data_IF_301339338361
#
_entry.id   IF_301339338361
#
_cell.length_a   1.000
_cell.length_b   1.000
_cell.length_c   1.000
_cell.angle_alpha   90.00
_cell.angle_beta   90.00
_cell.angle_gamma   90.00
#
_symmetry.space_group_name_H-M   'P 1'
#
loop_
_entity.id
_entity.type
_entity.pdbx_description
1 polymer ?
#
# COMPACT_ATOMS: atom_id res chain seq x y z
N UNK A 1 3.57 12.26 -6.60
CA UNK A 1 2.65 11.45 -7.45
C UNK A 1 1.35 11.55 -6.86
N UNK A 2 0.66 11.37 -7.29
CA UNK A 2 -0.70 12.00 -7.23
C UNK A 2 -1.55 10.71 -7.35
N UNK A 3 -2.06 10.58 -6.22
CA UNK A 3 -3.05 9.04 -6.50
C UNK A 3 -4.61 9.74 -6.21
N UNK A 4 -5.70 9.23 -6.70
CA UNK A 4 -7.05 9.75 -7.10
C UNK A 4 -7.76 8.59 -5.91
N UNK A 5 -8.92 9.43 -5.18
CA UNK A 5 -10.08 9.10 -4.17
C UNK A 5 -10.67 9.14 -4.16
N UNK A 6 -12.35 8.55 -4.02
CA UNK A 6 -13.48 8.77 -4.53
C UNK A 6 -13.56 9.15 -2.09
N UNK A 7 -13.91 10.18 -1.95
CA UNK A 7 -14.96 10.08 -0.54
C UNK A 7 -16.17 9.42 -0.37
N UNK A 8 -16.99 9.39 0.69
CA UNK A 8 -17.94 9.24 1.15
C UNK A 8 -19.07 9.97 0.20
N UNK A 9 -19.03 11.21 0.22
CA UNK A 9 -20.05 12.17 -0.58
C UNK A 9 -19.54 11.75 -2.10
N UNK A 10 -19.10 11.12 -2.30
CA UNK A 10 -18.93 10.92 -3.67
C UNK A 10 -17.89 11.73 -4.55
N UNK A 11 -17.23 12.68 -3.82
CA UNK A 11 -16.40 13.77 -4.60
C UNK A 11 -15.31 12.96 -4.60
N UNK A 12 -14.42 13.47 -5.84
CA UNK A 12 -13.24 12.92 -5.88
C UNK A 12 -11.70 13.56 -5.74
N UNK A 13 -11.05 13.59 -4.77
CA UNK A 13 -10.16 13.93 -4.14
C UNK A 13 -8.60 13.25 -4.17
N UNK A 14 -7.77 13.81 -3.79
CA UNK A 14 -6.26 13.51 -4.08
C UNK A 14 -5.41 13.26 -2.90
N UNK A 15 -4.53 12.55 -3.23
CA UNK A 15 -3.04 12.60 -1.63
C UNK A 15 -2.25 12.46 -2.71
N UNK A 16 -0.99 13.15 -2.22
CA UNK A 16 0.46 13.41 -2.57
C UNK A 16 1.06 12.26 -1.72
N UNK A 17 1.70 11.34 -2.53
CA UNK A 17 2.90 10.71 -2.37
C UNK A 17 4.04 11.33 -2.77
N UNK A 18 4.97 11.65 -1.13
CA UNK A 18 6.46 12.20 -1.36
C UNK A 18 6.97 10.43 -0.72
N UNK A 19 8.63 10.46 -1.51
CA UNK A 19 9.61 9.67 -1.20
C UNK A 19 9.88 9.99 0.46
N UNK A 20 9.85 9.80 1.17
CA UNK A 20 10.11 9.16 2.57
C UNK A 20 9.70 10.30 3.44
N UNK A 21 8.44 11.04 2.59
CA UNK A 21 7.19 11.53 3.83
C UNK A 21 6.24 10.53 3.30
N UNK A 22 5.08 10.28 4.50
CA UNK A 22 3.93 9.56 3.94
C UNK A 22 3.89 8.62 2.72
N UNK A 23 4.39 8.12 2.73
CA UNK A 23 4.83 7.23 1.51
C UNK A 23 4.21 5.89 1.20
N UNK A 24 3.40 5.81 2.51
CA UNK A 24 2.50 4.78 2.55
C UNK A 24 1.23 4.41 2.03
N UNK A 25 1.00 3.57 1.35
CA UNK A 25 -0.16 3.08 0.78
C UNK A 25 -0.68 2.19 1.29
N UNK A 26 -1.63 2.43 0.94
CA UNK A 26 -3.25 0.83 1.23
C UNK A 26 -3.68 0.45 -0.22
N UNK A 27 -3.50 -1.04 -0.08
CA UNK A 27 -4.40 -1.28 -1.61
C UNK A 27 -5.16 -2.66 -1.08
N UNK A 28 -6.35 -2.90 -1.66
CA UNK A 28 -7.20 -4.10 -1.73
C UNK A 28 -6.48 -5.35 -1.67
N UNK A 29 -6.77 -6.29 -0.85
CA UNK A 29 -6.50 -7.61 -0.51
C UNK A 29 -7.02 -8.33 -1.51
N UNK A 30 -8.68 -8.19 -2.34
CA UNK A 30 -9.43 -9.08 -2.81
C UNK A 30 -10.04 -10.13 -1.71
N UNK A 31 -9.63 -10.47 -0.42
CA UNK A 31 -9.49 -11.42 0.03
C UNK A 31 -11.43 -10.83 1.05
N UNK A 32 -12.05 -12.03 0.78
CA UNK A 32 -13.54 -11.95 1.57
C UNK A 32 -13.48 -13.52 2.54
N UNK A 33 -13.00 -13.11 3.53
CA UNK A 33 -13.37 -14.21 4.39
C UNK A 33 -14.01 -13.45 5.76
N UNK A 34 -13.84 -14.30 6.70
CA UNK A 34 -14.56 -14.01 8.29
C UNK A 34 -13.11 -13.68 9.04
N UNK A 35 -13.46 -12.74 9.47
CA UNK A 35 -11.82 -12.19 9.88
C UNK A 35 -10.25 -11.45 9.15
N UNK A 36 -10.73 -11.90 8.03
CA UNK A 36 -9.43 -11.18 6.57
C UNK A 36 -9.47 -9.88 6.84
N UNK A 37 -8.62 -9.08 7.28
CA UNK A 37 -8.37 -7.93 6.88
C UNK A 37 -8.45 -7.44 5.70
N UNK A 38 -9.58 -6.55 5.05
CA UNK A 38 -9.68 -5.97 3.85
C UNK A 38 -8.89 -4.98 2.76
N UNK A 39 -7.17 -4.73 4.00
CA UNK A 39 -6.35 -4.34 2.89
C UNK A 39 -5.19 -4.65 3.46
N UNK A 40 -3.88 -4.44 2.11
CA UNK A 40 -2.94 -4.34 2.45
C UNK A 40 -2.34 -2.94 2.40
N UNK A 41 -1.21 -3.56 3.24
CA UNK A 41 -0.51 -1.92 3.55
C UNK A 41 1.43 -1.90 2.34
N UNK A 42 1.42 -1.01 2.02
CA UNK A 42 3.28 -0.96 1.50
C UNK A 42 3.60 0.35 1.80
N UNK A 43 4.87 0.09 1.86
CA UNK A 43 5.27 1.37 1.73
C UNK A 43 6.69 1.72 0.32
N UNK A 44 5.90 3.01 -0.36
CA UNK A 44 6.88 3.25 -1.37
C UNK A 44 7.77 3.67 -1.38
N UNK A 45 9.19 2.79 -2.08
CA UNK A 45 10.26 2.95 -2.03
C UNK A 45 10.53 3.56 -2.82
N UNK A 46 10.29 3.50 -4.57
CA UNK A 46 10.23 4.30 -5.12
C UNK A 46 9.27 4.64 -6.33
N UNK A 47 9.11 5.68 -7.16
CA UNK A 47 8.09 6.31 -8.34
C UNK A 47 8.88 6.04 -9.53
N UNK A 48 8.57 5.14 -10.34
CA UNK A 48 9.36 4.91 -11.80
C UNK A 48 8.42 4.98 -13.22
N UNK A 49 8.79 5.89 -13.75
CA UNK A 49 8.18 5.83 -15.30
C UNK A 49 8.73 5.23 -16.19
N UNK A 50 8.16 4.30 -16.94
CA UNK A 50 8.86 3.32 -17.65
C UNK A 50 7.76 3.93 -19.42
N UNK A 51 8.42 3.72 -20.33
CA UNK A 51 8.08 4.04 -21.31
C UNK A 51 7.67 2.52 -22.28
N UNK A 52 6.56 2.08 -22.79
CA UNK A 52 6.26 0.12 -22.61
C UNK A 52 5.83 -0.06 -24.31
N UNK A 53 6.50 -0.94 -24.87
CA UNK A 53 5.47 -1.07 -26.12
C UNK A 53 4.97 -2.38 -25.53
N UNK A 54 3.23 -2.66 -25.72
CA UNK A 54 2.83 -3.72 -25.26
C UNK A 54 2.50 -4.51 -26.64
N UNK A 55 3.11 -5.38 -26.80
CA UNK A 55 3.27 -5.98 -28.53
C UNK A 55 1.79 -6.67 -28.30
N UNK A 56 0.46 -6.69 -27.73
CA UNK A 56 -0.92 -6.87 -28.12
C UNK A 56 -1.83 -6.35 -28.33
N UNK A 57 -0.98 -4.49 -28.02
CA UNK A 57 -1.93 -3.33 -28.28
C UNK A 57 -1.63 -1.79 -29.57
N UNK A 58 -1.03 -2.83 -30.86
CA UNK A 58 -0.70 -2.19 -31.78
C UNK A 58 0.91 -1.49 -31.75
N UNK A 59 0.81 -0.67 -32.82
CA UNK A 59 2.96 -0.13 -32.84
C UNK A 59 2.45 1.73 -31.87
N UNK A 60 3.21 1.58 -30.68
CA UNK A 60 2.94 2.94 -30.12
C UNK A 60 4.03 2.38 -28.48
N UNK A 61 4.40 3.55 -28.26
CA UNK A 61 4.76 3.19 -26.63
C UNK A 61 4.28 3.66 -25.95
N UNK A 62 3.89 3.13 -24.51
CA UNK A 62 2.97 3.75 -23.93
C UNK A 62 3.60 4.39 -22.33
N UNK A 63 3.43 5.43 -21.97
CA UNK A 63 4.07 5.51 -20.50
C UNK A 63 3.27 5.46 -19.47
N UNK A 64 3.64 4.00 -18.36
CA UNK A 64 2.78 3.69 -17.28
C UNK A 64 3.85 4.05 -16.52
N UNK A 65 3.40 4.02 -15.12
CA UNK A 65 3.96 4.59 -14.23
C UNK A 65 3.87 3.07 -12.94
N UNK A 66 4.94 2.94 -12.48
CA UNK A 66 4.90 2.25 -11.50
C UNK A 66 5.87 2.50 -10.01
N UNK A 67 5.22 1.67 -8.93
CA UNK A 67 5.77 1.55 -7.84
C UNK A 67 6.23 0.72 -7.16
N UNK A 68 7.40 0.96 -6.86
CA UNK A 68 8.09 -0.07 -6.20
C UNK A 68 7.96 0.21 -4.67
N UNK A 69 7.54 -1.06 -4.08
CA UNK A 69 7.27 -1.02 -2.98
C UNK A 69 7.56 -2.39 -1.62
N UNK A 70 7.50 -1.83 -0.73
CA UNK A 70 8.00 -2.77 0.65
C UNK A 70 6.62 -3.21 0.96
N UNK A 71 6.09 -4.49 1.43
CA UNK A 71 5.25 -4.84 1.66
C UNK A 71 4.89 -4.41 3.29
N UNK A 72 4.10 -4.31 3.67
CA UNK A 72 3.52 -4.26 5.51
C UNK A 72 2.65 -5.75 5.84
N UNK A 73 3.28 -6.78 6.50
CA UNK A 73 2.26 -7.40 7.00
C UNK A 73 0.98 -7.35 7.95
N UNK A 74 0.24 -7.89 8.03
CA UNK A 74 -0.90 -7.53 9.60
C UNK A 74 -0.36 -8.62 10.66
N UNK A 75 -0.12 -8.25 11.62
CA UNK A 75 0.28 -9.48 12.93
C UNK A 75 -0.55 -10.41 13.07
N UNK A 76 -0.39 -11.54 12.85
CA UNK A 76 -1.68 -12.36 12.74
C UNK A 76 -1.30 -12.66 14.66
N UNK A 77 -2.24 -12.77 15.22
CA UNK A 77 -2.35 -13.39 16.52
C UNK A 77 -3.37 -12.61 17.22
N UNK A 78 -3.55 -11.43 16.97
CA UNK A 78 -4.80 -10.19 17.60
C UNK A 78 -5.65 -10.02 17.10
N UNK A 79 -7.22 -10.33 17.46
CA UNK A 79 -7.69 -9.87 16.61
C UNK A 79 -8.65 -8.45 16.43
N UNK A 80 -8.38 -7.46 15.90
CA UNK A 80 -8.26 -6.57 15.65
C UNK A 80 -10.21 -6.43 15.24
N UNK A 81 -10.58 -5.47 16.48
CA UNK A 81 -12.51 -5.29 16.29
C UNK A 81 -12.18 -3.99 16.80
N UNK A 82 -12.72 -3.00 15.83
CA UNK A 82 -12.90 -1.33 16.23
C UNK A 82 -14.05 -1.39 17.06
N UNK A 83 -14.80 -1.91 17.35
CA UNK A 83 -15.57 -2.41 18.56
C UNK A 83 -14.79 -2.28 20.11
N UNK A 84 -13.38 -2.45 19.87
CA UNK A 84 -12.60 -3.14 21.17
C UNK A 84 -11.51 -1.92 21.37
N UNK A 85 -11.26 -0.73 20.17
CA UNK A 85 -10.76 0.30 20.14
C UNK A 85 -9.40 -0.24 19.49
N UNK A 86 -9.30 -1.02 19.07
CA UNK A 86 -7.44 -1.65 18.59
C UNK A 86 -7.74 -1.62 17.30
N UNK A 87 -6.71 -0.64 17.10
CA UNK A 87 -6.18 -0.38 15.81
C UNK A 87 -5.23 -1.34 14.65
N UNK A 88 -5.53 -1.75 13.70
CA UNK A 88 -4.68 -2.59 13.72
C UNK A 88 -3.06 -2.64 12.81
N UNK A 89 -2.58 -3.89 13.54
CA UNK A 89 -1.12 -3.63 14.13
C UNK A 89 -0.25 -4.13 12.97
N UNK A 90 0.36 -3.31 12.14
CA UNK A 90 1.09 -3.86 11.43
C UNK A 90 2.58 -3.88 11.47
N UNK A 91 3.30 -4.45 10.69
CA UNK A 91 4.94 -4.71 10.94
C UNK A 91 5.13 -4.57 9.34
N UNK A 92 6.71 -4.49 8.75
CA UNK A 92 7.32 -4.81 8.20
C UNK A 92 7.72 -6.42 7.50
N UNK A 93 7.54 -6.68 6.56
CA UNK A 93 7.65 -8.06 5.93
C UNK A 93 9.21 -8.20 6.11
N UNK A 94 10.14 -9.03 6.61
CA UNK A 94 11.36 -9.66 6.92
C UNK A 94 11.88 -9.60 5.14
N UNK A 95 13.00 -8.91 5.22
CA UNK A 95 13.78 -8.80 3.75
C UNK A 95 13.98 -9.93 3.28
N UNK A 96 14.22 -10.85 4.30
CA UNK A 96 14.48 -12.00 3.80
C UNK A 96 13.42 -13.44 2.81
N UNK A 97 12.18 -12.70 3.33
CA UNK A 97 11.32 -13.23 2.52
C UNK A 97 11.36 -12.77 1.65
N UNK A 98 11.21 -13.20 -0.12
CA UNK A 98 10.91 -12.78 -1.88
C UNK A 98 9.89 -11.99 -1.54
N UNK A 99 8.94 -12.32 -1.23
CA UNK A 99 7.57 -12.09 -1.17
C UNK A 99 7.78 -10.02 -0.53
N UNK A 100 8.82 -9.57 0.07
CA UNK A 100 8.83 -8.63 1.24
C UNK A 100 8.67 -7.46 0.04
N UNK A 101 9.31 -7.54 -1.38
CA UNK A 101 9.28 -6.21 -2.67
C UNK A 101 8.32 -6.76 -3.78
N UNK A 102 7.28 -5.58 -3.81
CA UNK A 102 6.57 -5.69 -5.06
C UNK A 102 6.74 -4.54 -6.30
N UNK A 103 5.93 -4.85 -7.43
CA UNK A 103 5.96 -3.57 -8.39
C UNK A 103 4.57 -3.37 -8.20
N UNK A 104 3.83 -2.20 -7.85
CA UNK A 104 2.36 -2.15 -8.05
C UNK A 104 2.21 -1.34 -9.31
N UNK A 105 0.99 -1.27 -10.02
CA UNK A 105 0.41 -0.28 -10.41
C UNK A 105 -0.32 0.87 -9.33
N UNK A 106 0.08 2.01 -9.21
CA UNK A 106 -0.62 3.56 -8.95
C UNK A 106 -2.35 3.10 -8.59
N UNK A 107 -3.07 2.81 -9.50
CA UNK A 107 -4.16 2.91 -9.77
C UNK A 107 -4.93 1.84 -9.17
N UNK A 108 -4.36 1.06 -8.27
CA UNK A 108 -4.71 -0.23 -7.67
C UNK A 108 -4.64 0.44 -5.73
N UNK A 109 -3.67 1.84 -5.78
CA UNK A 109 -3.56 2.17 -4.48
C UNK A 109 -5.42 3.13 -4.18
N UNK A 110 -5.51 2.49 -3.02
CA UNK A 110 -7.13 2.78 -3.02
C UNK A 110 -6.76 4.75 -1.92
N UNK A 111 -5.19 5.18 -1.09
CA UNK A 111 -5.11 6.27 -0.70
C UNK A 111 -3.74 6.30 -0.30
N UNK A 112 -3.31 7.19 0.44
CA UNK A 112 -2.11 7.26 1.16
C UNK A 112 -2.67 6.87 2.58
N UNK A 113 -1.81 6.41 3.26
CA UNK A 113 -2.00 5.87 4.91
C UNK A 113 -0.65 6.86 5.71
N UNK A 114 -0.96 6.98 6.80
CA UNK A 114 -0.38 7.58 7.93
C UNK A 114 -0.09 6.96 9.24
N UNK A 115 1.30 5.84 9.35
CA UNK A 115 1.14 5.11 9.97
C UNK A 115 1.83 5.55 11.51
N UNK A 116 0.90 5.24 12.54
CA UNK A 116 0.97 5.44 13.56
C UNK A 116 2.26 4.01 14.04
N UNK A 117 3.74 4.43 15.04
CA UNK A 117 4.61 3.80 15.50
C UNK A 117 3.39 2.91 16.97
N UNK A 118 3.96 1.99 16.85
CA UNK A 118 3.57 1.22 18.06
C UNK A 118 4.81 1.31 19.71
N UNK A 119 4.51 2.75 20.31
CA UNK A 119 5.18 3.09 21.23
C UNK A 119 5.40 1.78 22.33
N UNK A 120 4.65 1.20 22.57
CA UNK A 120 4.24 -0.21 23.79
C UNK A 120 5.48 -0.66 23.16
N UNK A 121 5.63 -1.36 22.00
CA UNK A 121 5.93 -2.58 21.27
C UNK A 121 7.64 -2.32 21.44
N UNK A 122 8.09 -1.47 22.05
CA UNK A 122 9.71 -1.18 21.63
C UNK A 122 10.15 -0.76 20.60
N UNK A 123 11.53 -0.62 19.81
CA UNK A 123 12.10 -0.12 18.95
C UNK A 123 11.61 -1.59 18.02
N UNK A 124 10.64 -1.48 17.31
CA UNK A 124 11.06 -2.60 15.81
C UNK A 124 12.14 -2.08 15.29
N UNK A 125 12.75 -3.26 14.79
CA UNK A 125 14.10 -3.35 14.08
C UNK A 125 13.45 -2.98 12.25
N UNK A 126 13.77 -1.90 12.09
CA UNK A 126 14.04 -1.14 10.65
C UNK A 126 14.97 -1.99 9.73
#
# INVERSE_FOLDING_TARGET
MRIRYTTYDMCEEYDFLHLGHQSDIMVPTGESGPGCHPYWYARVLGIYHVDVRLLSRGEGFQNLHVLWVQWLGVSLGRRFRLAVGHLPKIGFVPTSDPATFGFLDPNIAIRAVHLIPAFTDGKGTH
#
